data_IF_244576532887
#
_entry.id   IF_244576532887
#
_cell.length_a   1.000
_cell.length_b   1.000
_cell.length_c   1.000
_cell.angle_alpha   90.00
_cell.angle_beta   90.00
_cell.angle_gamma   90.00
#
_symmetry.space_group_name_H-M   'P 1'
#
loop_
_entity.id
_entity.type
_entity.pdbx_description
1 polymer ?
#
# COMPACT_ATOMS: atom_id res chain seq x y z
N UNK A 1 5.56 5.29 45.22
CA UNK A 1 6.57 5.06 43.89
C UNK A 1 5.77 4.77 42.56
N UNK A 2 5.54 5.46 41.68
CA UNK A 2 4.93 5.38 40.36
C UNK A 2 5.98 4.12 39.52
N UNK A 3 5.14 3.52 38.60
CA UNK A 3 5.50 3.19 37.26
C UNK A 3 5.14 1.61 37.28
N UNK A 4 4.87 1.14 36.47
CA UNK A 4 4.96 1.78 34.63
C UNK A 4 3.82 0.95 34.30
N UNK A 5 1.85 1.35 33.73
CA UNK A 5 2.05 0.56 32.07
C UNK A 5 2.36 0.59 31.63
N UNK A 6 2.38 -1.37 31.37
CA UNK A 6 2.46 -1.79 30.00
C UNK A 6 1.37 -2.34 29.72
N UNK A 7 0.12 -1.70 29.17
CA UNK A 7 -0.90 -2.05 28.27
C UNK A 7 -0.28 -3.23 27.20
N UNK A 8 0.05 -4.25 26.89
CA UNK A 8 -0.31 -5.40 26.33
C UNK A 8 -1.08 -4.76 24.89
N UNK A 9 -1.45 -3.88 23.98
CA UNK A 9 -1.98 -3.83 23.21
C UNK A 9 -2.53 -5.39 22.31
N UNK A 10 -3.23 -5.89 22.61
CA UNK A 10 -4.17 -7.18 21.82
C UNK A 10 -4.30 -6.65 20.43
N UNK A 11 -3.01 -6.97 19.59
CA UNK A 11 -3.68 -7.03 18.02
C UNK A 11 -4.85 -8.29 17.60
N UNK A 12 -5.82 -7.48 17.58
CA UNK A 12 -7.10 -7.82 17.35
C UNK A 12 -6.88 -8.40 15.85
N UNK A 13 -7.48 -9.97 15.71
CA UNK A 13 -7.82 -10.90 14.55
C UNK A 13 -7.69 -10.60 13.47
N UNK A 14 -7.45 -10.40 12.31
CA UNK A 14 -7.53 -10.67 11.02
C UNK A 14 -8.94 -11.17 10.63
N UNK A 15 -9.76 -9.98 10.49
CA UNK A 15 -11.28 -9.94 10.08
C UNK A 15 -11.16 -10.14 8.50
N UNK A 16 -11.09 -10.54 7.99
CA UNK A 16 -11.34 -10.97 6.36
C UNK A 16 -12.74 -9.95 6.02
N UNK A 17 -12.61 -8.70 6.55
CA UNK A 17 -13.93 -7.90 6.62
C UNK A 17 -14.14 -7.45 5.08
N UNK A 18 -15.07 -8.54 4.47
CA UNK A 18 -15.47 -8.41 2.53
C UNK A 18 -15.64 -7.18 3.09
N UNK A 19 -15.24 -6.40 1.82
CA UNK A 19 -15.92 -4.60 2.10
C UNK A 19 -17.54 -4.87 1.51
N UNK A 20 -18.55 -4.56 2.40
CA UNK A 20 -19.85 -4.47 2.12
C UNK A 20 -19.82 -3.89 0.24
N UNK A 21 -20.24 -3.89 -0.35
CA UNK A 21 -20.38 -3.57 -1.67
C UNK A 21 -21.48 -1.92 -1.87
N UNK A 22 -21.66 -1.53 -1.00
CA UNK A 22 -22.33 -0.49 -0.67
C UNK A 22 -22.44 0.85 -0.85
N UNK A 23 -21.08 1.16 -0.83
CA UNK A 23 -21.01 2.77 -1.33
C UNK A 23 -19.93 2.53 -2.49
N UNK A 24 -19.86 2.04 -3.84
CA UNK A 24 -19.60 2.45 -5.16
C UNK A 24 -20.91 3.29 -5.57
N UNK A 25 -20.59 4.21 -5.30
CA UNK A 25 -21.25 5.78 -6.00
C UNK A 25 -20.80 4.99 -7.72
N UNK A 26 -22.04 5.12 -8.40
CA UNK A 26 -21.72 4.50 -10.14
C UNK A 26 -20.66 5.15 -10.68
N UNK A 27 -19.59 3.94 -10.59
CA UNK A 27 -18.79 4.20 -11.13
C UNK A 27 -18.72 4.13 -12.56
N UNK A 28 -18.82 5.16 -13.24
CA UNK A 28 -19.36 4.31 -14.96
C UNK A 28 -18.49 3.73 -15.15
N UNK A 29 -18.66 3.23 -16.72
CA UNK A 29 -17.77 1.94 -16.79
C UNK A 29 -16.63 2.46 -17.77
N UNK A 30 -16.39 3.81 -18.08
CA UNK A 30 -15.69 4.87 -18.38
C UNK A 30 -14.34 4.94 -17.14
N UNK A 31 -14.83 5.24 -16.31
CA UNK A 31 -13.83 5.10 -14.80
C UNK A 31 -12.92 3.82 -14.84
N UNK A 32 -13.35 2.73 -15.13
CA UNK A 32 -12.32 1.37 -15.11
C UNK A 32 -11.68 1.60 -16.34
N UNK A 33 -12.08 2.03 -17.55
CA UNK A 33 -11.29 1.76 -19.00
C UNK A 33 -9.81 2.47 -18.50
N UNK A 34 -10.25 3.97 -18.10
CA UNK A 34 -8.70 4.50 -17.79
C UNK A 34 -8.01 4.28 -16.47
N UNK A 35 -9.08 3.40 -15.50
CA UNK A 35 -7.76 3.01 -14.60
C UNK A 35 -7.12 2.34 -14.91
N UNK A 36 -7.56 1.31 -16.22
CA UNK A 36 -6.85 0.42 -16.41
C UNK A 36 -5.68 0.65 -17.52
N UNK A 37 -6.05 1.39 -17.78
CA UNK A 37 -4.73 2.02 -18.54
C UNK A 37 -3.81 3.07 -17.57
N UNK A 38 -4.31 3.85 -17.02
CA UNK A 38 -3.53 4.31 -15.76
C UNK A 38 -2.56 2.84 -14.82
N UNK A 39 -3.11 1.70 -14.34
CA UNK A 39 -2.75 0.55 -14.35
C UNK A 39 -1.26 0.00 -14.94
N UNK A 40 -1.25 -0.01 -16.17
CA UNK A 40 -0.63 -0.40 -17.74
C UNK A 40 0.87 0.66 -17.35
N UNK A 41 0.05 1.94 -17.29
CA UNK A 41 1.07 3.40 -16.98
C UNK A 41 1.94 3.21 -15.73
N UNK A 42 1.56 2.78 -14.35
CA UNK A 42 2.63 3.07 -13.32
C UNK A 42 3.34 1.98 -12.88
N UNK A 43 4.53 2.93 -12.99
CA UNK A 43 5.49 1.83 -12.49
C UNK A 43 6.04 2.37 -11.03
N UNK A 44 6.56 1.48 -10.39
CA UNK A 44 8.40 2.01 -9.27
C UNK A 44 8.83 3.55 -9.52
N UNK A 45 9.07 3.87 -10.94
CA UNK A 45 9.62 4.99 -11.21
C UNK A 45 8.59 5.97 -11.61
N UNK A 46 7.42 6.25 -11.62
CA UNK A 46 6.48 6.82 -11.50
C UNK A 46 6.06 7.48 -10.35
N UNK A 47 5.97 7.33 -9.29
CA UNK A 47 6.12 7.75 -8.03
C UNK A 47 7.70 8.95 -8.16
N UNK A 48 6.76 10.26 -8.08
CA UNK A 48 7.99 11.70 -8.03
C UNK A 48 8.51 11.16 -6.37
N UNK A 49 10.20 11.47 -6.82
CA UNK A 49 11.05 11.18 -5.70
C UNK A 49 10.76 12.20 -4.26
N UNK A 50 10.12 13.51 -4.78
CA UNK A 50 9.74 14.60 -4.10
C UNK A 50 8.24 14.43 -3.01
N UNK A 51 8.00 13.28 -3.20
CA UNK A 51 7.01 12.88 -2.72
C UNK A 51 7.00 11.88 -1.39
N UNK A 52 8.24 11.50 -1.93
CA UNK A 52 8.82 9.87 -1.07
C UNK A 52 9.56 10.55 -0.13
N UNK A 53 9.47 10.59 1.08
CA UNK A 53 10.28 11.15 2.51
C UNK A 53 10.98 9.02 3.00
N UNK A 54 11.93 9.22 2.90
CA UNK A 54 12.70 8.27 3.20
C UNK A 54 13.73 8.70 4.53
N UNK A 55 13.26 7.63 5.55
CA UNK A 55 14.01 7.74 7.22
C UNK A 55 14.59 6.07 7.18
N UNK A 56 15.77 6.40 7.94
CA UNK A 56 16.68 5.08 8.03
C UNK A 56 16.90 5.08 9.66
N UNK A 57 16.71 3.69 10.20
CA UNK A 57 16.88 3.12 11.28
C UNK A 57 17.88 2.14 11.37
N UNK A 58 18.08 1.56 12.66
CA UNK A 58 18.60 0.57 12.71
C UNK A 58 17.71 -0.84 12.54
N UNK A 59 17.88 -2.36 11.34
CA UNK A 59 16.67 -3.33 11.79
C UNK A 59 17.20 -4.01 13.05
N UNK A 60 15.77 -4.49 13.28
CA UNK A 60 15.18 -5.28 14.65
C UNK A 60 15.67 -6.68 14.85
N UNK A 61 17.07 -6.68 14.50
CA UNK A 61 17.51 -8.33 14.62
C UNK A 61 17.62 -8.80 16.07
N UNK A 62 17.63 -9.99 16.17
CA UNK A 62 18.13 -10.56 17.50
C UNK A 62 19.54 -10.78 17.81
N UNK A 63 19.45 -9.59 19.29
CA UNK A 63 20.99 -9.21 19.80
C UNK A 63 21.85 -10.44 19.57
N UNK A 64 23.74 -10.00 19.33
CA UNK A 64 24.69 -10.66 19.72
C UNK A 64 25.43 -9.59 19.49
N UNK A 65 26.66 -9.43 20.56
CA UNK A 65 27.57 -8.82 20.86
C UNK A 65 28.12 -8.24 19.41
N UNK A 66 28.04 -7.02 18.65
CA UNK A 66 28.46 -6.16 17.69
C UNK A 66 27.61 -6.18 16.16
N UNK A 67 26.55 -6.56 16.31
CA UNK A 67 25.32 -6.51 15.27
C UNK A 67 24.69 -5.18 14.56
N UNK A 68 25.02 -4.13 15.58
CA UNK A 68 23.79 -2.75 15.02
C UNK A 68 24.77 -1.36 15.18
N UNK A 69 25.72 -1.96 14.02
CA UNK A 69 26.51 -0.37 13.56
C UNK A 69 25.74 0.49 12.32
N UNK A 70 25.00 0.11 11.53
CA UNK A 70 24.41 0.47 10.63
C UNK A 70 22.99 0.36 10.80
N UNK A 71 22.29 2.00 10.05
CA UNK A 71 21.19 1.91 9.98
C UNK A 71 20.92 1.74 8.77
N UNK A 72 20.28 -0.27 8.65
CA UNK A 72 19.85 -0.15 7.34
C UNK A 72 18.66 -0.17 7.02
N UNK A 73 17.84 -0.41 8.11
CA UNK A 73 16.54 -0.62 8.06
C UNK A 73 15.85 1.07 7.12
N UNK A 74 14.94 0.58 5.90
CA UNK A 74 14.48 2.02 5.53
C UNK A 74 13.07 2.21 5.86
N UNK A 75 12.38 3.31 5.59
CA UNK A 75 11.35 3.78 6.49
C UNK A 75 10.96 4.75 5.34
N UNK A 76 9.86 4.33 3.96
CA UNK A 76 9.42 5.32 3.41
C UNK A 76 7.70 5.62 3.64
N UNK A 77 7.66 6.97 3.98
CA UNK A 77 6.59 7.64 4.00
C UNK A 77 5.97 8.65 2.91
N UNK A 78 4.86 8.65 2.66
CA UNK A 78 4.32 9.49 1.67
C UNK A 78 2.72 9.69 1.98
N UNK A 79 2.62 11.25 2.15
CA UNK A 79 1.41 12.06 1.93
C UNK A 79 0.50 11.38 1.57
N UNK A 80 -0.52 11.65 1.74
CA UNK A 80 -1.88 10.61 1.09
C UNK A 80 -2.29 12.17 0.35
N UNK A 81 -2.50 13.20 0.79
CA UNK A 81 -2.72 14.39 0.06
C UNK A 81 -1.65 14.62 -1.51
N UNK A 82 -0.40 14.04 -1.42
CA UNK A 82 0.42 14.48 -2.46
C UNK A 82 0.06 12.99 -3.29
N UNK A 83 -0.32 11.91 -2.78
CA UNK A 83 -0.41 10.87 -3.50
C UNK A 83 -1.81 10.41 -3.96
N UNK A 84 -3.28 10.70 -3.79
CA UNK A 84 -4.05 10.67 -4.05
C UNK A 84 -4.34 11.34 -5.66
N UNK A 85 -3.82 12.80 -5.92
CA UNK A 85 -3.94 13.48 -6.96
C UNK A 85 -3.32 12.73 -8.26
N UNK A 86 -2.19 11.57 -7.86
CA UNK A 86 -2.14 11.01 -8.76
C UNK A 86 -2.47 9.59 -9.45
N UNK A 87 -3.41 9.32 -8.67
CA UNK A 87 -3.79 8.11 -8.64
C UNK A 87 -5.75 8.22 -9.19
N UNK A 88 -6.37 7.11 -9.90
CA UNK A 88 -7.38 7.49 -10.23
C UNK A 88 -8.22 7.35 -9.13
N UNK A 89 -9.01 8.10 -8.87
CA UNK A 89 -10.47 8.59 -7.64
C UNK A 89 -10.61 7.30 -7.15
N UNK A 90 -10.98 5.78 -7.78
CA UNK A 90 -11.41 4.36 -7.65
C UNK A 90 -10.74 4.11 -6.61
N UNK A 91 -9.14 4.87 -6.43
CA UNK A 91 -8.04 3.23 -5.40
C UNK A 91 -8.43 4.48 -4.01
N UNK A 92 -8.69 5.42 -4.13
CA UNK A 92 -8.75 6.35 -2.98
C UNK A 92 -9.38 5.91 -1.59
N UNK A 93 -10.40 5.38 -1.79
CA UNK A 93 -10.62 4.16 -0.21
C UNK A 93 -10.00 3.23 -0.28
N UNK A 94 -9.83 2.59 -1.10
CA UNK A 94 -9.12 1.32 -1.02
C UNK A 94 -7.15 1.21 0.10
N UNK A 95 -6.77 2.91 -0.68
CA UNK A 95 -5.76 3.21 -0.16
C UNK A 95 -5.89 3.37 1.54
N UNK A 96 -6.98 3.84 1.56
CA UNK A 96 -7.16 4.50 2.83
C UNK A 96 -7.72 3.31 3.98
N UNK A 97 -7.82 1.88 3.20
CA UNK A 97 -8.46 1.26 4.77
C UNK A 97 -7.12 0.23 4.43
N UNK A 98 -6.27 0.10 3.45
CA UNK A 98 -5.21 -0.74 3.61
C UNK A 98 -4.07 -0.45 4.61
N UNK A 99 -3.71 -1.79 5.04
CA UNK A 99 -2.54 -1.82 6.89
C UNK A 99 -1.44 -0.97 6.58
N UNK A 100 -1.60 -0.24 5.15
CA UNK A 100 0.49 0.18 5.48
C UNK A 100 -0.49 1.85 5.38
N UNK A 101 -1.71 2.31 5.68
CA UNK A 101 -2.36 3.79 5.79
C UNK A 101 -2.05 3.75 7.50
N UNK A 102 -1.77 5.36 7.99
CA UNK A 102 -1.48 5.47 9.13
C UNK A 102 -2.28 6.83 9.04
N UNK A 103 -3.30 6.51 9.36
CA UNK A 103 -4.48 7.68 9.93
C UNK A 103 -3.78 8.70 10.58
N UNK A 104 -2.98 8.81 11.81
CA UNK A 104 -2.64 9.95 12.55
C UNK A 104 -1.78 10.79 11.91
N UNK A 105 -1.22 10.60 10.73
CA UNK A 105 -0.55 11.50 9.29
C UNK A 105 -0.56 11.62 8.93
N UNK A 106 -1.90 10.86 8.11
CA UNK A 106 -2.72 11.26 6.92
C UNK A 106 -1.95 10.42 6.14
N UNK A 107 -0.61 9.44 6.11
CA UNK A 107 0.59 8.92 5.43
C UNK A 107 0.68 7.23 5.08
N UNK A 108 0.83 6.85 3.97
CA UNK A 108 1.25 5.32 3.76
C UNK A 108 2.85 5.40 4.33
N UNK A 109 2.69 4.87 5.13
CA UNK A 109 4.45 3.97 5.43
C UNK A 109 4.55 2.32 5.47
N UNK A 110 5.61 2.47 4.66
CA UNK A 110 6.40 0.99 3.97
C UNK A 110 7.63 1.15 4.73
N UNK A 111 8.09 -0.30 4.84
CA UNK A 111 9.34 -0.50 5.39
C UNK A 111 10.01 -1.60 5.12
N UNK A 112 11.48 -1.75 4.88
CA UNK A 112 12.17 -2.94 4.45
C UNK A 112 13.29 -2.35 5.06
N UNK A 113 13.75 -3.72 5.78
CA UNK A 113 15.20 -4.32 6.46
C UNK A 113 15.68 -5.64 6.11
N UNK A 114 15.37 -5.94 4.34
CA UNK A 114 16.18 -7.44 4.02
C UNK A 114 17.54 -7.15 3.53
N UNK A 115 17.89 -6.43 3.37
CA UNK A 115 19.46 -6.12 3.30
C UNK A 115 20.29 -5.07 4.14
N UNK A 116 21.62 -5.56 4.20
CA UNK A 116 22.29 -4.72 4.74
C UNK A 116 22.72 -3.54 4.72
N UNK A 117 22.57 -2.44 2.63
CA UNK A 117 22.36 -1.89 2.35
C UNK A 117 21.07 -0.81 2.32
N UNK A 118 21.74 0.38 2.78
CA UNK A 118 20.05 1.67 2.85
C UNK A 118 19.85 1.29 1.45
N UNK A 119 20.02 1.93 -0.15
CA UNK A 119 19.71 1.97 -1.03
C UNK A 119 18.96 0.48 -1.46
N UNK A 120 19.40 -0.67 -1.26
CA UNK A 120 18.61 -1.63 -1.86
C UNK A 120 17.10 -1.76 -1.14
N UNK A 121 16.98 -1.54 0.60
CA UNK A 121 16.28 -1.28 1.02
C UNK A 121 15.01 -0.02 0.58
N UNK A 122 15.72 0.98 0.22
CA UNK A 122 14.91 1.81 -0.34
C UNK A 122 13.94 1.75 -1.92
N UNK A 123 14.83 0.88 -2.36
CA UNK A 123 14.69 0.37 -3.69
C UNK A 123 13.34 -0.54 -3.30
N UNK A 124 13.60 -1.50 -2.53
CA UNK A 124 12.61 -2.56 -2.02
C UNK A 124 11.24 -2.01 -1.14
N UNK A 125 11.41 -0.79 -0.07
CA UNK A 125 10.51 -0.17 -0.36
C UNK A 125 9.18 0.51 -1.36
N UNK A 126 10.10 1.02 -2.69
CA UNK A 126 9.51 1.60 -3.70
C UNK A 126 8.42 0.49 -4.73
N UNK A 127 9.36 -0.94 -4.84
CA UNK A 127 8.94 -1.81 -4.93
C UNK A 127 7.64 -2.78 -4.34
N UNK A 128 7.42 -2.63 -3.18
CA UNK A 128 6.49 -2.66 -2.34
C UNK A 128 5.29 -2.17 -2.54
N UNK A 129 5.86 -0.46 -2.26
CA UNK A 129 4.48 0.75 -2.73
C UNK A 129 3.66 0.20 -3.82
N UNK A 130 4.78 0.06 -5.40
CA UNK A 130 4.12 -0.15 -6.27
C UNK A 130 2.96 -1.49 -6.61
N UNK A 131 3.45 -2.60 -5.85
CA UNK A 131 2.98 -4.05 -5.66
C UNK A 131 1.35 -3.99 -4.78
N UNK A 132 1.33 -3.38 -3.87
CA UNK A 132 0.47 -2.78 -2.90
C UNK A 132 -0.47 -1.98 -3.77
N UNK A 133 0.15 -0.78 -4.30
CA UNK A 133 -0.87 -0.18 -5.21
C UNK A 133 -1.96 -1.02 -6.42
N UNK A 134 -1.00 -1.44 -7.28
CA UNK A 134 -1.16 -2.63 -7.90
C UNK A 134 -2.80 -3.88 -7.53
N UNK A 135 -1.96 -4.54 -6.41
CA UNK A 135 -2.58 -4.92 -6.05
C UNK A 135 -3.88 -4.40 -5.43
N UNK A 136 -4.22 -3.69 -4.60
CA UNK A 136 -5.76 -2.61 -4.73
C UNK A 136 -6.35 -2.43 -5.65
N UNK A 137 -5.19 -1.95 -6.93
CA UNK A 137 -6.28 -1.82 -8.19
C UNK A 137 -6.75 -3.45 -8.93
N UNK A 138 -6.27 -4.13 -8.63
CA UNK A 138 -6.59 -5.42 -9.12
C UNK A 138 -7.87 -6.16 -8.88
N UNK A 139 -7.99 -5.72 -7.37
CA UNK A 139 -9.27 -5.87 -6.21
C UNK A 139 -10.49 -5.07 -6.85
N UNK A 140 -10.47 -3.81 -6.87
CA UNK A 140 -11.23 -2.83 -7.35
C UNK A 140 -11.57 -2.55 -9.20
N UNK A 141 -10.74 -2.84 -9.85
CA UNK A 141 -11.06 -2.72 -11.18
C UNK A 141 -11.17 -4.49 -11.34
N UNK A 142 -12.71 -4.41 -11.91
CA UNK A 142 -12.84 -6.05 -12.11
C UNK A 142 -12.04 -6.09 -13.79
N UNK A 143 -11.46 -7.26 -13.87
CA UNK A 143 -10.67 -8.11 -14.94
C UNK A 143 -11.48 -7.79 -16.03
N UNK A 144 -11.19 -7.73 -17.15
CA UNK A 144 -12.52 -7.63 -18.22
C UNK A 144 -12.17 -8.94 -18.12
N UNK A 145 -13.95 -9.35 -17.98
CA UNK A 145 -14.81 -10.44 -17.40
C UNK A 145 -14.12 -11.49 -18.65
N UNK A 146 -13.63 -12.48 -18.99
CA UNK A 146 -13.73 -13.17 -20.27
C UNK A 146 -14.67 -13.46 -20.63
N UNK A 147 -14.80 -13.65 -22.44
CA UNK A 147 -15.59 -13.76 -23.16
C UNK A 147 -16.93 -14.60 -22.57
N UNK A 148 -15.94 -15.86 -21.94
CA UNK A 148 -17.04 -16.85 -21.43
C UNK A 148 -17.77 -16.63 -20.27
N UNK A 149 -17.93 -15.63 -19.90
CA UNK A 149 -18.91 -15.27 -18.66
C UNK A 149 -20.04 -14.28 -19.05
N UNK A 150 -19.91 -13.60 -20.39
CA UNK A 150 -20.32 -12.85 -20.93
C UNK A 150 -21.29 -13.32 -21.55
N UNK A 151 -21.20 -14.60 -22.73
CA UNK A 151 -21.71 -15.68 -23.06
C UNK A 151 -22.64 -16.19 -22.45
N UNK A 152 -22.87 -16.58 -21.16
CA UNK A 152 -23.30 -17.47 -20.28
C UNK A 152 -24.48 -16.51 -19.72
N UNK A 153 -24.37 -15.25 -19.80
CA UNK A 153 -25.41 -14.30 -19.10
C UNK A 153 -26.41 -13.90 -20.67
N UNK A 154 -26.01 -13.84 -21.69
CA UNK A 154 -26.67 -13.87 -22.33
C UNK A 154 -27.44 -15.19 -23.02
N UNK A 155 -27.60 -15.88 -22.75
CA UNK A 155 -27.56 -17.55 -22.89
C UNK A 155 -29.39 -17.87 -21.88
N UNK A 156 -29.81 -16.78 -20.94
CA UNK A 156 -31.01 -16.87 -19.68
C UNK A 156 -31.78 -15.73 -20.44
#
# INVERSE_FOLDING_TARGET
MLQCMKILVIRPSFIHQRVPLQCIRRLHQDDFAAARSWMESFTPASVPARICDFSFSRSSGPGGQNVNKVNSKATLKISLDNLLPLLPAILHQPIRDSQHYAAKSNSLIIQADGSRKQTDNSQDCLSRLHQHIIHLAQQVIPGETSDAQRERVKQL
#
